data_IF_870020613887
#
_entry.id   IF_870020613887
#
_cell.length_a   1.000
_cell.length_b   1.000
_cell.length_c   1.000
_cell.angle_alpha   90.00
_cell.angle_beta   90.00
_cell.angle_gamma   90.00
#
_symmetry.space_group_name_H-M   'P 1'
#
loop_
_entity.id
_entity.type
_entity.pdbx_description
1 polymer ?
#
# COMPACT_ATOMS: atom_id res chain seq x y z
N UNK A 1 7.35 -10.05 -10.02
CA UNK A 1 7.56 -8.82 -9.94
C UNK A 1 7.80 -8.98 -8.22
N UNK A 2 8.95 -8.04 -7.67
CA UNK A 2 9.11 -8.22 -6.16
C UNK A 2 8.40 -7.23 -5.16
N UNK A 3 8.40 -7.62 -3.99
CA UNK A 3 7.62 -6.20 -3.41
C UNK A 3 8.35 -5.24 -2.69
N UNK A 4 9.47 -5.16 -3.12
CA UNK A 4 10.41 -3.96 -3.47
C UNK A 4 10.41 -3.24 -4.54
N UNK A 5 9.87 -3.81 -5.77
CA UNK A 5 9.67 -2.66 -6.67
C UNK A 5 7.87 -1.98 -5.70
N UNK A 6 6.79 -2.33 -5.74
CA UNK A 6 5.86 -2.09 -4.96
C UNK A 6 6.38 -0.70 -4.25
N UNK A 7 7.02 -0.83 -2.90
CA UNK A 7 7.55 0.37 -2.00
C UNK A 7 8.10 1.45 -3.00
N UNK A 8 8.68 1.38 -4.04
CA UNK A 8 9.12 2.18 -4.64
C UNK A 8 8.58 3.04 -6.04
N UNK A 9 7.23 1.71 -6.05
CA UNK A 9 6.00 2.63 -7.04
C UNK A 9 4.90 3.40 -6.00
N UNK A 10 5.09 3.14 -4.75
CA UNK A 10 3.93 3.58 -3.55
C UNK A 10 4.73 4.77 -3.22
N UNK A 11 6.16 4.90 -3.21
CA UNK A 11 6.57 6.38 -2.76
C UNK A 11 6.51 7.30 -4.20
N UNK A 12 6.35 6.96 -5.44
CA UNK A 12 6.43 7.87 -6.72
C UNK A 12 4.95 7.78 -7.22
N UNK A 13 3.94 7.04 -7.00
CA UNK A 13 2.68 7.01 -7.47
C UNK A 13 1.37 6.55 -6.41
N UNK A 14 0.30 6.36 -6.95
CA UNK A 14 -1.01 5.85 -6.44
C UNK A 14 -0.58 4.14 -6.89
N UNK A 15 -0.82 3.62 -6.39
CA UNK A 15 -0.95 2.01 -6.82
C UNK A 15 -2.21 1.17 -6.41
N UNK A 16 -3.01 0.49 -6.87
CA UNK A 16 -3.91 0.23 -6.81
C UNK A 16 -3.51 -1.43 -6.54
N UNK A 17 -3.67 -1.89 -4.94
CA UNK A 17 -3.55 -3.02 -4.69
C UNK A 17 -4.60 -3.98 -4.32
N UNK A 18 -4.47 -4.94 -4.77
CA UNK A 18 -5.70 -6.01 -4.56
C UNK A 18 -4.81 -6.89 -3.50
N UNK A 19 -5.60 -7.29 -2.30
CA UNK A 19 -5.46 -7.73 -1.08
C UNK A 19 -6.32 -8.57 -0.43
N UNK A 20 -5.96 -10.03 0.32
CA UNK A 20 -6.75 -10.63 1.42
C UNK A 20 -7.36 -9.82 2.54
N UNK A 21 -8.31 -8.92 3.14
CA UNK A 21 -8.53 -8.46 4.23
C UNK A 21 -8.14 -9.82 5.33
N UNK A 22 -7.19 -9.33 6.57
CA UNK A 22 -7.07 -10.56 7.43
C UNK A 22 -8.72 -10.09 8.27
N UNK A 23 -8.96 -8.75 8.40
CA UNK A 23 -9.73 -8.49 8.97
C UNK A 23 -11.56 -9.01 8.64
N UNK A 24 -11.26 -9.26 7.63
CA UNK A 24 -12.96 -10.01 6.84
C UNK A 24 -12.67 -11.57 6.27
N UNK A 25 -11.56 -11.27 5.43
CA UNK A 25 -11.12 -13.13 4.56
C UNK A 25 -11.63 -12.57 3.41
N UNK A 26 -11.94 -11.13 2.77
CA UNK A 26 -12.12 -10.72 1.62
C UNK A 26 -11.27 -10.22 0.73
N UNK A 27 -11.20 -10.57 -0.72
CA UNK A 27 -9.92 -9.94 -1.12
C UNK A 27 -10.87 -8.51 -1.55
N UNK A 28 -10.39 -7.38 -1.68
CA UNK A 28 -10.29 -6.26 -1.27
C UNK A 28 -9.40 -5.05 -2.70
N UNK A 29 -9.84 -4.75 -3.19
CA UNK A 29 -8.89 -3.92 -4.10
C UNK A 29 -9.07 -2.29 -3.50
N UNK A 30 -7.84 -1.76 -3.27
CA UNK A 30 -8.03 -0.35 -2.84
C UNK A 30 -6.69 0.55 -3.41
N UNK A 31 -7.02 1.89 -3.95
CA UNK A 31 -5.89 2.85 -4.21
C UNK A 31 -4.79 2.91 -2.95
N UNK A 32 -3.76 2.89 -2.97
CA UNK A 32 -2.67 2.94 -1.83
C UNK A 32 -1.59 3.72 -2.65
N UNK A 33 -0.88 5.44 -1.32
CA UNK A 33 0.19 5.66 -2.17
C UNK A 33 0.81 5.91 -0.91
N UNK A 34 2.11 6.34 -0.73
CA UNK A 34 3.09 6.54 0.17
C UNK A 34 3.62 8.03 -0.48
N UNK A 35 3.62 8.56 -1.54
CA UNK A 35 3.97 9.96 -2.13
C UNK A 35 3.60 10.84 -1.30
N UNK A 36 4.30 11.45 -1.13
CA UNK A 36 4.20 12.64 0.10
C UNK A 36 3.51 13.85 -0.24
N UNK A 37 3.00 13.85 -2.08
CA UNK A 37 2.23 14.88 -2.65
C UNK A 37 0.33 14.16 -2.05
N UNK A 38 0.64 12.72 -1.79
CA UNK A 38 -1.19 12.08 -2.18
C UNK A 38 -1.04 11.99 -0.71
N UNK A 39 -0.44 12.00 0.41
CA UNK A 39 -1.02 11.87 1.86
C UNK A 39 -0.81 13.21 2.74
N UNK A 40 -1.53 12.81 3.88
CA UNK A 40 -1.43 13.92 4.96
C UNK A 40 0.07 14.83 5.26
N UNK A 41 -0.02 15.73 5.11
CA UNK A 41 1.01 16.63 5.63
C UNK A 41 1.58 16.15 7.11
N UNK A 42 3.22 16.67 7.12
CA UNK A 42 3.54 16.38 8.54
C UNK A 42 3.66 14.60 9.02
N UNK A 43 3.17 13.25 7.87
CA UNK A 43 3.23 12.10 8.52
C UNK A 43 5.37 11.41 7.56
N UNK A 44 5.45 11.04 8.34
CA UNK A 44 6.85 10.16 8.71
C UNK A 44 6.27 8.96 8.62
N UNK A 45 6.68 7.83 7.59
CA UNK A 45 6.69 6.55 8.64
C UNK A 45 8.14 5.64 7.79
N UNK A 46 8.71 5.03 8.62
CA UNK A 46 9.91 4.35 8.80
C UNK A 46 9.54 2.81 8.88
N UNK A 47 9.50 2.68 7.52
CA UNK A 47 9.20 1.04 7.13
C UNK A 47 10.32 0.26 6.63
N UNK A 48 11.06 -0.36 7.53
CA UNK A 48 11.99 -1.45 6.93
C UNK A 48 11.87 -2.13 5.47
N UNK A 49 12.57 -2.60 4.54
CA UNK A 49 12.56 -2.80 3.59
C UNK A 49 12.20 -4.32 3.74
N UNK A 50 12.51 -5.19 4.88
CA UNK A 50 12.52 -6.70 5.30
C UNK A 50 11.50 -6.65 6.10
N UNK A 51 10.08 -6.20 5.99
CA UNK A 51 9.17 -6.29 6.95
C UNK A 51 8.43 -6.81 5.82
N UNK A 52 7.06 -8.06 6.78
CA UNK A 52 6.35 -8.85 5.90
C UNK A 52 5.38 -8.00 5.88
N UNK A 53 5.16 -6.79 5.90
CA UNK A 53 3.61 -6.29 6.00
C UNK A 53 4.52 -4.98 5.41
N UNK A 54 3.57 -3.96 4.61
CA UNK A 54 3.44 -2.66 3.86
C UNK A 54 2.79 -1.95 4.40
N UNK A 55 3.03 -0.85 5.32
CA UNK A 55 1.71 0.45 5.84
C UNK A 55 1.59 1.00 4.28
N UNK A 56 0.61 1.46 3.62
CA UNK A 56 0.25 1.78 2.85
C UNK A 56 -1.17 2.80 3.35
N UNK A 57 -1.07 4.47 2.21
CA UNK A 57 -2.04 5.34 2.88
C UNK A 57 -2.89 4.95 1.65
N UNK A 58 -4.09 4.40 2.31
CA UNK A 58 -5.65 4.17 1.01
C UNK A 58 -5.76 6.05 0.86
N UNK A 59 -5.62 6.39 -0.29
CA UNK A 59 -6.08 7.42 -0.38
C UNK A 59 -7.39 8.06 -0.88
N UNK A 60 -7.95 6.92 -1.39
CA UNK A 60 -10.01 6.99 -1.21
C UNK A 60 -10.46 7.18 -0.31
N UNK A 61 -10.11 6.37 0.82
CA UNK A 61 -10.42 6.18 2.49
C UNK A 61 -9.63 7.39 3.23
N UNK A 62 -9.12 7.93 2.98
CA UNK A 62 -8.15 8.49 3.77
C UNK A 62 -7.84 8.16 4.97
N UNK A 63 -7.04 6.73 4.97
CA UNK A 63 -6.67 6.03 6.15
C UNK A 63 -5.78 5.44 6.35
N UNK A 64 -4.44 4.93 7.00
CA UNK A 64 -3.55 4.28 6.92
C UNK A 64 -3.86 2.73 6.91
N UNK A 65 -3.17 2.05 6.14
CA UNK A 65 -3.77 0.07 6.68
C UNK A 65 -2.22 -0.26 6.21
N UNK A 66 -1.65 -1.79 7.36
CA UNK A 66 -0.84 -2.36 7.14
C UNK A 66 -1.42 -3.61 6.09
N UNK A 67 -0.97 -3.77 5.20
CA UNK A 67 -1.03 -4.88 4.42
C UNK A 67 -0.36 -5.95 4.33
N UNK A 68 -0.49 -7.29 4.65
CA UNK A 68 0.73 -8.42 4.92
C UNK A 68 0.75 -8.71 3.35
N UNK A 69 2.37 -8.61 3.01
CA UNK A 69 2.71 -9.08 1.07
C UNK A 69 2.52 -10.18 1.05
N UNK A 70 2.49 -11.19 1.96
CA UNK A 70 1.52 -12.92 1.81
C UNK A 70 0.06 -12.55 1.50
N UNK A 71 -0.58 -11.46 1.29
CA UNK A 71 -1.90 -11.60 1.14
C UNK A 71 -2.18 -10.47 -0.16
N UNK A 72 -1.01 -9.98 -0.49
CA UNK A 72 -0.74 -9.04 -1.83
C UNK A 72 -1.39 -10.24 -3.08
N UNK A 73 -2.67 -9.94 -3.69
CA UNK A 73 -2.84 -10.77 -4.47
C UNK A 73 -2.45 -10.33 -5.99
N UNK A 74 -2.46 -8.92 -6.03
CA UNK A 74 -1.83 -8.35 -7.66
C UNK A 74 -2.21 -6.74 -7.13
N UNK A 75 -0.71 -5.66 -7.86
CA UNK A 75 -0.85 -4.57 -7.50
C UNK A 75 -0.63 -3.92 -9.33
N UNK A 76 -1.40 -2.97 -9.63
CA UNK A 76 -0.78 -2.31 -10.90
C UNK A 76 -0.98 -0.30 -10.39
N UNK A 77 0.09 0.22 -11.32
CA UNK A 77 0.09 1.79 -11.49
C UNK A 77 -1.68 1.93 -11.61
N UNK A 78 -2.17 3.26 -10.69
CA UNK A 78 -3.29 3.35 -11.15
C UNK A 78 -2.85 4.59 -12.34
N UNK A 79 -4.16 4.40 -13.33
CA UNK A 79 -4.29 5.29 -14.29
C UNK A 79 -4.49 6.47 -14.21
#
# INVERSE_FOLDING_TARGET
>A
MEIKDLKKLLESTEVEITFKSLKSGRTITEKCSLNKNLIPEGYSFNQSGESDSILCYLTEKKRWEDIKNSTIIKYEVSK
#
